data_IF_844186427706
#
_entry.id   IF_844186427706
#
_cell.length_a   1.000
_cell.length_b   1.000
_cell.length_c   1.000
_cell.angle_alpha   90.00
_cell.angle_beta   90.00
_cell.angle_gamma   90.00
#
_symmetry.space_group_name_H-M   'P 1'
#
loop_
_entity.id
_entity.type
_entity.pdbx_description
1 polymer ?
#
# COMPACT_ATOMS: atom_id res chain seq x y z
N UNK A 1 -18.48 -17.14 1.14
CA UNK A 1 -17.38 -15.90 -0.20
C UNK A 1 -17.38 -16.58 -1.36
N UNK A 2 -17.30 -16.17 -2.71
CA UNK A 2 -16.53 -17.14 -3.60
C UNK A 2 -15.52 -16.52 -3.76
N UNK A 3 -14.26 -17.54 -3.78
CA UNK A 3 -13.25 -17.15 -3.92
C UNK A 3 -12.63 -16.25 -5.01
N UNK A 4 -11.72 -15.38 -5.07
CA UNK A 4 -11.55 -14.62 -6.37
C UNK A 4 -9.65 -14.99 -6.38
N UNK A 5 -9.15 -14.93 -7.24
CA UNK A 5 -8.09 -15.11 -7.95
C UNK A 5 -7.19 -13.65 -7.46
N UNK A 6 -8.24 -12.76 -8.26
CA UNK A 6 -8.03 -11.41 -8.15
C UNK A 6 -7.39 -10.62 -6.88
N UNK A 7 -8.37 -11.18 -5.99
CA UNK A 7 -8.36 -10.35 -4.69
C UNK A 7 -6.98 -11.58 -3.70
N UNK A 8 -6.39 -12.22 -3.85
CA UNK A 8 -5.47 -13.05 -3.28
C UNK A 8 -4.35 -12.26 -2.98
N UNK A 9 -3.42 -12.26 -2.05
CA UNK A 9 -3.40 -13.53 -0.79
C UNK A 9 -4.67 -12.62 0.05
N UNK A 10 -5.55 -11.86 -0.01
CA UNK A 10 -6.29 -11.55 1.24
C UNK A 10 -7.89 -11.21 0.26
N UNK A 11 -8.91 -12.23 0.56
CA UNK A 11 -9.95 -12.52 -0.29
C UNK A 11 -10.97 -10.79 0.28
N UNK A 12 -11.96 -10.61 -0.98
CA UNK A 12 -12.68 -8.99 -0.79
C UNK A 12 -14.21 -10.01 -0.94
N UNK A 13 -15.57 -9.33 -0.28
CA UNK A 13 -16.44 -9.10 -0.69
C UNK A 13 -16.68 -8.17 -1.74
N UNK A 14 -16.96 -8.82 -2.72
CA UNK A 14 -16.85 -7.50 -3.85
C UNK A 14 -17.72 -7.09 -3.44
N UNK A 15 -19.44 -7.37 -3.61
CA UNK A 15 -20.46 -6.87 -3.78
C UNK A 15 -20.66 -5.70 -2.22
N UNK A 16 -19.58 -5.99 -1.24
CA UNK A 16 -19.66 -4.95 -0.11
C UNK A 16 -18.44 -3.98 -0.27
N UNK A 17 -17.57 -3.95 -0.83
CA UNK A 17 -16.39 -3.16 -1.17
C UNK A 17 -17.19 -2.36 -2.31
N UNK A 18 -17.74 -2.55 -3.33
CA UNK A 18 -18.61 -1.96 -4.45
C UNK A 18 -19.76 -0.92 -3.94
N UNK A 19 -20.38 -1.88 -2.74
CA UNK A 19 -21.85 -0.75 -1.88
C UNK A 19 -21.13 0.44 -1.29
N UNK A 20 -19.67 -0.07 -0.39
CA UNK A 20 -19.32 0.42 0.16
C UNK A 20 -18.89 1.85 -0.22
N UNK A 21 -18.44 1.60 -1.47
CA UNK A 21 -17.83 3.13 -2.79
C UNK A 21 -19.22 3.79 -2.95
N UNK A 22 -20.35 3.07 -3.04
CA UNK A 22 -21.59 3.84 -3.24
C UNK A 22 -22.27 4.49 -2.00
N UNK A 23 -22.23 4.11 -1.14
CA UNK A 23 -22.64 4.24 0.34
C UNK A 23 -21.85 5.57 0.93
N UNK A 24 -20.44 5.39 0.38
CA UNK A 24 -19.61 6.69 0.89
C UNK A 24 -20.71 7.73 0.23
N UNK A 25 -20.70 7.95 -0.95
CA UNK A 25 -21.19 8.98 -1.88
C UNK A 25 -22.61 10.03 -1.78
N UNK A 26 -23.15 8.51 -1.31
CA UNK A 26 -24.55 9.03 -0.37
C UNK A 26 -24.58 9.48 0.94
N UNK A 27 -23.80 8.80 1.81
CA UNK A 27 -23.31 9.51 3.07
C UNK A 27 -22.60 10.57 3.30
N UNK A 28 -21.27 10.97 2.09
CA UNK A 28 -20.70 12.17 2.30
C UNK A 28 -21.08 13.30 2.47
N UNK A 29 -22.07 14.04 1.79
CA UNK A 29 -23.22 15.22 1.93
C UNK A 29 -23.93 15.14 3.61
N UNK A 30 -24.20 13.95 3.97
CA UNK A 30 -24.93 14.10 5.03
C UNK A 30 -23.37 14.15 6.64
N UNK A 31 -22.84 13.47 6.41
CA UNK A 31 -21.00 13.07 7.87
C UNK A 31 -20.85 14.55 7.01
N UNK A 32 -20.48 15.08 6.37
CA UNK A 32 -20.27 16.69 5.85
C UNK A 32 -20.59 17.61 6.72
N UNK A 33 -21.73 17.48 6.41
CA UNK A 33 -22.72 18.40 7.65
C UNK A 33 -22.35 18.38 9.07
N UNK A 34 -22.76 16.80 9.16
CA UNK A 34 -23.11 16.61 10.84
C UNK A 34 -21.31 16.72 11.32
N UNK A 35 -20.27 16.86 10.72
CA UNK A 35 -18.90 16.35 11.02
C UNK A 35 -19.12 18.65 11.34
N UNK A 36 -19.35 19.39 10.07
CA UNK A 36 -19.40 21.17 10.92
C UNK A 36 -20.21 20.98 11.99
N UNK A 37 -21.48 20.18 12.01
CA UNK A 37 -22.44 20.95 13.34
C UNK A 37 -21.67 19.98 14.70
N UNK A 38 -20.99 19.02 14.52
CA UNK A 38 -20.20 18.48 15.79
C UNK A 38 -18.92 18.46 15.84
N UNK A 39 -18.08 18.87 15.07
CA UNK A 39 -16.59 19.13 15.04
C UNK A 39 -15.83 19.12 16.29
N UNK A 40 -16.47 20.46 17.34
CA UNK A 40 -15.61 20.93 18.32
C UNK A 40 -15.86 19.98 19.26
N UNK A 41 -17.22 18.79 19.21
CA UNK A 41 -17.81 17.77 20.65
C UNK A 41 -17.07 17.14 19.97
N UNK A 42 -17.05 16.23 19.03
CA UNK A 42 -16.78 15.12 19.25
C UNK A 42 -15.13 14.66 19.27
N UNK A 43 -13.79 15.49 18.66
CA UNK A 43 -13.10 15.71 19.09
C UNK A 43 -12.07 15.78 19.97
N UNK A 44 -12.99 16.57 20.91
CA UNK A 44 -12.40 16.93 22.86
C UNK A 44 -13.13 15.70 23.59
N UNK A 45 -13.66 15.19 23.11
CA UNK A 45 -14.85 14.23 23.83
C UNK A 45 -14.29 12.71 23.51
N UNK A 46 -13.42 12.49 21.97
CA UNK A 46 -13.49 10.95 21.58
C UNK A 46 -12.67 10.01 22.57
N UNK A 47 -11.25 10.09 23.04
CA UNK A 47 -10.39 9.87 24.22
C UNK A 47 -11.30 9.36 25.51
N UNK A 48 -12.07 10.75 25.79
CA UNK A 48 -12.25 10.65 26.61
C UNK A 48 -13.71 9.95 27.32
N UNK A 49 -14.17 9.28 25.99
CA UNK A 49 -15.53 8.84 26.09
C UNK A 49 -14.99 6.80 25.35
N UNK A 50 -14.20 6.80 24.69
CA UNK A 50 -13.56 5.65 23.84
C UNK A 50 -12.94 4.82 25.04
N UNK A 51 -11.92 5.23 26.10
CA UNK A 51 -11.89 4.21 27.19
C UNK A 51 -12.46 3.95 27.44
N UNK A 52 -13.89 4.40 28.45
CA UNK A 52 -14.84 4.38 29.44
C UNK A 52 -15.60 3.52 28.34
N UNK A 53 -15.76 3.54 26.81
CA UNK A 53 -16.64 2.57 26.18
C UNK A 53 -16.08 1.20 26.09
N UNK A 54 -15.06 1.22 26.24
CA UNK A 54 -14.28 0.28 26.29
C UNK A 54 -14.26 -0.86 27.00
N UNK A 55 -13.76 -0.11 28.29
CA UNK A 55 -14.14 -0.82 29.78
C UNK A 55 -15.72 -1.42 29.83
N UNK A 56 -16.54 -0.47 29.48
CA UNK A 56 -17.81 -0.90 29.74
C UNK A 56 -18.52 -1.76 28.90
N UNK A 57 -18.00 -2.18 27.19
CA UNK A 57 -18.02 -3.20 26.91
C UNK A 57 -17.19 -4.54 27.30
N UNK A 58 -15.99 -4.45 27.43
CA UNK A 58 -15.29 -5.37 28.80
C UNK A 58 -16.30 -5.59 30.09
N UNK A 59 -16.82 -4.59 31.18
CA UNK A 59 -17.59 -4.95 31.92
C UNK A 59 -18.61 -5.84 31.51
N UNK A 60 -19.19 -5.44 30.52
CA UNK A 60 -20.34 -6.18 30.32
C UNK A 60 -20.18 -7.70 29.25
N UNK A 61 -18.89 -7.85 29.29
CA UNK A 61 -18.06 -8.99 28.28
C UNK A 61 -18.65 -9.18 27.12
N UNK A 62 -19.57 -8.00 26.30
CA UNK A 62 -19.28 -7.73 24.81
C UNK A 62 -17.99 -7.54 24.29
N UNK A 63 -17.20 -7.07 25.16
CA UNK A 63 -16.16 -7.33 24.09
C UNK A 63 -14.39 -8.14 25.40
N UNK A 64 -13.04 -7.59 25.27
CA UNK A 64 -11.85 -8.08 26.09
C UNK A 64 -11.21 -7.62 25.61
N UNK A 65 -10.06 -7.38 26.42
CA UNK A 65 -8.57 -6.72 26.47
C UNK A 65 -7.70 -8.03 25.79
N UNK A 66 -6.77 -7.58 25.15
CA UNK A 66 -6.24 -8.42 24.90
C UNK A 66 -4.35 -7.46 25.05
N UNK A 67 -3.26 -8.35 25.71
CA UNK A 67 -2.17 -7.63 26.47
C UNK A 67 -0.88 -8.24 25.88
N UNK A 68 -1.45 -8.98 24.26
CA UNK A 68 -0.13 -9.40 23.58
C UNK A 68 -0.39 -9.92 22.17
N UNK A 69 0.21 -9.26 21.08
CA UNK A 69 -0.11 -9.65 19.89
C UNK A 69 -0.68 -11.51 19.74
N UNK A 70 -1.19 -11.64 18.49
CA UNK A 70 -1.77 -12.66 17.95
C UNK A 70 -1.40 -13.39 16.67
N UNK A 71 -1.46 -14.88 16.39
CA UNK A 71 -1.11 -14.99 15.00
C UNK A 71 -1.96 -14.41 14.11
N UNK A 72 -3.17 -13.84 14.08
CA UNK A 72 -4.17 -12.99 13.15
C UNK A 72 -4.03 -11.83 13.00
N UNK A 73 -2.84 -11.33 13.94
CA UNK A 73 -3.01 -9.82 13.76
C UNK A 73 -1.77 -9.97 12.60
N UNK A 74 -1.48 -8.41 11.97
CA UNK A 74 -0.80 -7.85 10.93
C UNK A 74 0.63 -8.05 11.44
N UNK A 75 1.40 -8.14 10.36
CA UNK A 75 2.68 -7.87 10.58
C UNK A 75 3.05 -6.37 11.07
N UNK A 76 2.75 -5.32 10.80
CA UNK A 76 2.44 -3.85 11.40
C UNK A 76 2.43 -4.05 12.48
N UNK A 77 0.87 -4.27 12.94
CA UNK A 77 0.80 -4.57 14.28
C UNK A 77 1.60 -4.95 15.46
N UNK A 78 1.94 -6.49 14.40
CA UNK A 78 3.52 -7.07 15.69
C UNK A 78 4.60 -6.07 15.50
N UNK A 79 5.16 -5.38 14.62
CA UNK A 79 6.66 -4.98 14.67
C UNK A 79 6.44 -3.46 15.23
N UNK A 80 5.00 -3.20 15.41
CA UNK A 80 4.55 -2.03 16.18
C UNK A 80 4.77 -1.88 17.47
N UNK A 81 3.95 -3.43 17.64
CA UNK A 81 3.96 -3.36 19.21
C UNK A 81 5.70 -4.43 19.95
N UNK A 82 6.32 -4.73 19.01
CA UNK A 82 7.41 -5.31 20.01
C UNK A 82 8.48 -3.76 19.39
N UNK A 83 8.37 -3.27 18.93
CA UNK A 83 9.03 -1.65 19.27
C UNK A 83 8.84 -0.97 20.35
N UNK A 84 7.24 -1.11 21.29
CA UNK A 84 6.29 -0.62 22.16
C UNK A 84 7.04 -1.25 23.77
N UNK A 85 7.54 -2.61 23.06
CA UNK A 85 7.86 -3.47 24.47
C UNK A 85 9.11 -3.00 24.70
N UNK A 86 10.12 -2.81 23.77
CA UNK A 86 11.96 -2.49 23.50
C UNK A 86 11.49 -1.43 24.48
N UNK A 87 10.60 -0.31 24.48
CA UNK A 87 10.56 1.03 25.27
C UNK A 87 10.19 1.06 26.50
N UNK A 88 9.17 0.21 26.85
CA UNK A 88 8.97 0.09 28.14
C UNK A 88 7.10 -0.03 27.86
N UNK A 89 6.60 0.75 27.02
CA UNK A 89 5.50 1.23 26.67
C UNK A 89 4.57 0.16 26.66
N UNK A 90 3.47 -0.15 27.23
CA UNK A 90 2.18 -0.74 27.93
C UNK A 90 1.32 -0.84 26.89
N UNK A 91 1.31 -1.79 26.19
CA UNK A 91 0.22 -2.08 25.32
C UNK A 91 -0.87 -2.61 25.10
N UNK A 92 -2.41 -2.81 24.86
CA UNK A 92 -3.58 -3.27 25.25
C UNK A 92 -4.19 -3.36 23.72
N UNK A 93 -5.08 -4.20 23.47
CA UNK A 93 -5.59 -4.24 22.38
C UNK A 93 -7.17 -4.27 22.73
N UNK A 94 -8.03 -3.87 22.26
CA UNK A 94 -9.75 -3.94 22.57
C UNK A 94 -10.17 -4.61 21.25
N UNK A 95 -10.95 -5.88 21.80
CA UNK A 95 -11.59 -7.18 20.67
C UNK A 95 -13.17 -6.70 21.10
N UNK A 96 -13.93 -6.51 20.00
CA UNK A 96 -15.62 -6.48 20.11
C UNK A 96 -15.68 -7.54 18.73
N UNK A 97 -16.08 -8.91 19.05
CA UNK A 97 -16.00 -9.53 18.11
C UNK A 97 -15.44 -9.69 16.94
N UNK A 98 -15.67 -9.12 15.53
CA UNK A 98 -14.50 -9.39 14.71
C UNK A 98 -13.86 -8.05 14.57
N UNK A 99 -13.93 -6.90 14.98
CA UNK A 99 -13.80 -5.54 15.20
C UNK A 99 -12.19 -6.08 16.35
N UNK A 100 -11.04 -5.58 15.20
CA UNK A 100 -9.61 -5.39 15.94
C UNK A 100 -9.06 -4.61 15.71
N UNK A 101 -7.94 -4.09 16.23
CA UNK A 101 -6.98 -2.46 15.51
C UNK A 101 -7.29 -1.35 16.77
N UNK A 102 -8.16 -1.41 17.81
CA UNK A 102 -8.05 -1.08 18.43
C UNK A 102 -7.65 -1.19 19.82
N UNK A 103 -6.15 0.69 19.98
CA UNK A 103 -5.08 0.43 20.92
C UNK A 103 -5.25 1.03 22.02
N UNK A 104 -4.58 0.70 23.02
CA UNK A 104 -4.88 1.72 24.18
C UNK A 104 -2.94 1.20 24.46
N UNK A 105 -2.00 2.54 24.67
CA UNK A 105 -0.44 2.72 24.91
C UNK A 105 -0.52 3.42 26.33
N UNK A 106 0.75 3.14 27.14
CA UNK A 106 0.47 3.83 28.40
C UNK A 106 2.35 3.60 28.57
N UNK A 107 2.81 4.75 28.66
CA UNK A 107 4.18 4.99 29.21
C UNK A 107 4.36 5.74 30.44
N UNK A 108 5.01 5.52 31.65
CA UNK A 108 5.21 6.28 33.03
C UNK A 108 4.61 5.73 33.84
N UNK A 109 4.66 6.38 35.03
CA UNK A 109 4.03 6.04 35.94
C UNK A 109 3.01 7.54 37.01
N UNK A 110 2.57 7.30 37.89
CA UNK A 110 1.92 8.44 38.90
C UNK A 110 1.66 9.52 37.66
N UNK A 111 2.03 10.98 37.96
CA UNK A 111 1.61 11.64 37.51
C UNK A 111 2.24 12.15 36.12
N UNK A 112 3.22 11.28 36.33
CA UNK A 112 3.90 11.45 34.61
C UNK A 112 3.07 9.90 33.35
N UNK A 113 2.17 9.23 33.97
CA UNK A 113 1.84 8.65 32.96
C UNK A 113 1.28 9.48 31.92
N UNK A 114 1.56 8.85 31.28
CA UNK A 114 1.32 8.84 29.33
C UNK A 114 0.22 8.17 29.05
N UNK A 115 -1.19 8.25 28.18
CA UNK A 115 -1.88 7.33 27.60
C UNK A 115 -2.28 7.66 25.88
N UNK A 116 -2.06 6.92 25.06
CA UNK A 116 -2.94 7.14 23.88
C UNK A 116 -3.73 6.45 23.75
N UNK A 117 -4.71 6.78 22.60
CA UNK A 117 -5.77 5.54 22.38
C UNK A 117 -5.68 5.62 20.34
N UNK A 118 -5.76 4.91 20.15
CA UNK A 118 -5.54 5.14 18.26
C UNK A 118 -6.09 3.48 18.08
N UNK A 119 -6.48 3.53 16.52
CA UNK A 119 -6.90 2.75 15.75
C UNK A 119 -6.07 2.21 14.43
N UNK A 120 -5.05 1.33 14.80
CA UNK A 120 -4.08 0.78 13.49
C UNK A 120 -3.06 1.04 13.83
N UNK A 121 -2.57 2.35 13.56
CA UNK A 121 -1.31 3.32 13.76
C UNK A 121 -1.33 4.68 14.49
N UNK A 122 -0.78 5.34 15.38
CA UNK A 122 -1.31 6.07 15.88
C UNK A 122 -1.30 7.66 15.28
N UNK A 123 -1.57 8.67 15.69
CA UNK A 123 -1.29 10.54 15.19
C UNK A 123 -1.60 11.25 15.69
N UNK A 124 -0.12 11.97 16.02
CA UNK A 124 -0.02 12.52 17.40
C UNK A 124 -0.65 14.18 17.06
N UNK A 125 -1.73 14.64 18.36
CA UNK A 125 -2.87 15.80 18.37
C UNK A 125 -4.13 15.15 17.83
N UNK A 126 -5.13 15.87 18.51
CA UNK A 126 -6.44 15.73 18.12
C UNK A 126 -7.29 16.28 16.47
N UNK A 127 -6.55 16.79 15.85
CA UNK A 127 -6.90 17.06 14.90
C UNK A 127 -6.54 16.00 13.49
N UNK A 128 -7.28 15.14 12.92
CA UNK A 128 -7.03 14.80 11.82
C UNK A 128 -7.22 16.01 10.74
N UNK A 129 -6.31 15.02 9.47
CA UNK A 129 -5.82 16.03 8.56
C UNK A 129 -7.17 16.10 7.70
N UNK A 130 -7.61 17.40 6.70
CA UNK A 130 -8.63 16.57 5.74
C UNK A 130 -8.17 16.14 4.80
N UNK A 131 -6.99 15.10 4.32
CA UNK A 131 -6.60 14.99 3.06
C UNK A 131 -7.05 13.09 3.36
N UNK A 132 -7.29 12.68 4.63
CA UNK A 132 -7.90 11.22 5.02
C UNK A 132 -9.26 10.95 4.31
N UNK A 133 -9.94 12.50 4.37
CA UNK A 133 -11.07 11.42 3.32
C UNK A 133 -11.00 11.20 2.02
N UNK A 134 -9.78 11.86 0.86
CA UNK A 134 -9.27 11.73 -0.08
C UNK A 134 -8.06 11.29 -0.62
N UNK A 135 -7.11 10.97 0.51
CA UNK A 135 -5.94 10.78 0.12
C UNK A 135 -5.82 9.13 -0.60
N UNK A 136 -6.78 8.37 -0.35
CA UNK A 136 -6.84 6.99 -0.73
C UNK A 136 -7.59 6.76 -1.93
N UNK A 137 -8.33 8.16 -2.45
CA UNK A 137 -9.20 8.20 -3.72
C UNK A 137 -8.36 8.47 -4.58
N UNK A 138 -7.66 7.52 -5.44
CA UNK A 138 -7.21 7.60 -6.49
C UNK A 138 -6.87 8.52 -7.64
N UNK A 139 -8.10 8.76 -7.95
CA UNK A 139 -8.58 9.98 -9.02
C UNK A 139 -8.47 11.67 -8.21
N UNK A 140 -9.24 11.79 -7.02
CA UNK A 140 -8.93 12.57 -6.75
C UNK A 140 -7.80 13.14 -6.30
N UNK A 141 -7.19 12.14 -5.72
CA UNK A 141 -5.45 12.26 -5.20
C UNK A 141 -4.39 12.97 -6.61
N UNK A 142 -5.09 12.07 -7.48
CA UNK A 142 -4.33 12.31 -8.74
C UNK A 142 -4.44 13.66 -9.19
N UNK A 143 -5.84 14.37 -9.15
CA UNK A 143 -6.41 15.82 -9.68
C UNK A 143 -5.51 16.58 -9.29
N UNK A 144 -5.52 16.65 -7.37
CA UNK A 144 -4.72 17.55 -6.50
C UNK A 144 -3.33 17.66 -6.95
N UNK A 145 -2.85 16.45 -7.36
CA UNK A 145 -1.29 16.45 -7.23
C UNK A 145 -1.32 16.92 -8.28
N UNK A 146 -1.87 16.72 -9.43
CA UNK A 146 -1.23 17.34 -10.80
C UNK A 146 -1.53 18.97 -10.45
N UNK A 147 -2.52 19.40 -9.66
CA UNK A 147 -2.18 20.95 -9.86
C UNK A 147 -1.09 21.28 -8.95
N UNK A 148 -0.49 20.13 -7.81
CA UNK A 148 0.40 20.63 -7.58
C UNK A 148 2.00 20.66 -8.08
N UNK A 149 2.03 20.25 -9.25
CA UNK A 149 2.78 20.13 -9.90
C UNK A 149 3.80 18.53 -9.60
N UNK A 150 2.93 17.76 -9.11
CA UNK A 150 3.43 16.41 -8.44
C UNK A 150 3.64 15.67 -9.77
N UNK A 151 4.49 14.89 -9.62
CA UNK A 151 4.80 13.96 -10.68
C UNK A 151 3.37 12.59 -10.39
N UNK A 152 2.61 12.62 -11.64
CA UNK A 152 1.31 11.19 -11.53
C UNK A 152 1.10 10.73 -13.17
N UNK A 153 1.03 9.56 -12.95
CA UNK A 153 0.47 8.85 -14.70
C UNK A 153 -0.55 9.89 -15.55
N UNK A 154 -0.11 10.22 -16.36
CA UNK A 154 -1.66 10.78 -17.56
C UNK A 154 -2.69 9.78 -17.46
N UNK A 155 -3.62 10.42 -17.75
CA UNK A 155 -5.06 9.38 -17.85
C UNK A 155 -6.23 10.13 -17.01
N UNK A 156 -6.77 9.38 -16.78
CA UNK A 156 -8.29 9.60 -15.98
C UNK A 156 -9.48 8.72 -15.32
N UNK A 157 -10.19 8.87 -14.67
CA UNK A 157 -11.70 7.82 -14.13
C UNK A 157 -12.35 7.75 -15.40
N UNK A 158 -13.15 6.59 -15.30
CA UNK A 158 -14.17 6.04 -16.43
C UNK A 158 -15.19 5.68 -15.35
N UNK A 159 -16.83 6.20 -15.67
CA UNK A 159 -17.82 5.75 -14.70
C UNK A 159 -18.54 3.97 -16.05
N UNK A 160 -18.19 4.54 -17.28
CA UNK A 160 -18.71 3.62 -18.45
C UNK A 160 -17.65 3.53 -18.98
N UNK A 161 -17.63 2.26 -20.40
CA UNK A 161 -16.90 1.46 -21.54
C UNK A 161 -16.57 2.72 -21.83
N UNK A 162 -17.97 3.27 -22.68
CA UNK A 162 -17.88 4.59 -23.50
C UNK A 162 -16.27 5.67 -23.06
N UNK A 163 -16.78 5.86 -21.43
CA UNK A 163 -15.56 6.99 -21.07
C UNK A 163 -14.23 6.22 -21.32
N UNK A 164 -13.87 4.80 -20.43
CA UNK A 164 -12.97 4.14 -20.83
C UNK A 164 -12.21 4.20 -22.47
N UNK A 165 -13.18 3.99 -22.83
CA UNK A 165 -12.36 4.10 -24.45
C UNK A 165 -12.31 5.80 -24.91
N UNK A 166 -12.93 6.55 -25.02
CA UNK A 166 -11.97 7.64 -25.13
C UNK A 166 -10.98 8.06 -24.00
N UNK A 167 -11.05 7.97 -22.69
CA UNK A 167 -9.27 8.49 -22.03
C UNK A 167 -8.28 7.15 -23.12
N UNK A 168 -8.67 6.02 -22.70
CA UNK A 168 -7.64 5.51 -23.79
C UNK A 168 -7.18 5.68 -25.36
N UNK A 169 -8.16 5.81 -25.84
CA UNK A 169 -7.78 6.34 -27.68
C UNK A 169 -6.75 7.87 -27.62
N UNK A 170 -7.21 8.83 -26.10
CA UNK A 170 -6.71 9.96 -26.35
C UNK A 170 -5.69 9.82 -26.00
N UNK A 171 -4.73 8.73 -24.82
CA UNK A 171 -3.60 8.17 -24.00
C UNK A 171 -2.66 7.05 -25.30
N UNK A 172 -3.38 6.78 -26.34
CA UNK A 172 -3.01 6.25 -27.46
C UNK A 172 -2.17 7.39 -28.38
N UNK A 173 -2.90 8.04 -28.67
CA UNK A 173 -3.05 9.17 -29.41
C UNK A 173 -1.87 10.04 -29.30
N UNK A 174 -1.49 10.58 -27.51
CA UNK A 174 -0.39 11.27 -27.36
C UNK A 174 0.82 10.31 -26.73
N UNK A 175 0.99 9.41 -26.46
CA UNK A 175 2.15 8.43 -26.15
C UNK A 175 2.15 7.56 -27.00
N UNK A 176 0.96 6.31 -27.54
CA UNK A 176 1.41 4.98 -28.07
C UNK A 176 1.85 4.49 -27.44
N UNK A 177 1.88 4.50 -26.10
CA UNK A 177 2.12 3.36 -24.82
C UNK A 177 0.53 2.88 -24.29
N UNK A 178 1.67 1.16 -23.33
CA UNK A 178 0.50 0.58 -22.65
C UNK A 178 -0.39 1.29 -21.79
N UNK A 179 -1.20 0.97 -21.52
CA UNK A 179 -2.07 1.42 -20.22
C UNK A 179 -2.43 0.42 -19.02
N UNK A 180 -2.78 1.39 -18.44
CA UNK A 180 -3.42 -0.07 -17.17
C UNK A 180 -4.79 0.28 -16.28
N UNK A 181 -5.73 -0.30 -16.02
CA UNK A 181 -6.89 -0.20 -15.56
C UNK A 181 -6.52 -1.09 -14.08
N UNK A 182 -7.32 0.06 -12.89
CA UNK A 182 -7.39 -0.25 -11.58
C UNK A 182 -8.02 0.05 -10.94
N UNK A 183 -9.15 -0.28 -9.92
CA UNK A 183 -10.15 0.50 -9.27
C UNK A 183 -9.95 1.50 -8.58
N UNK A 184 -10.66 2.36 -8.66
CA UNK A 184 -10.78 3.84 -8.00
C UNK A 184 -9.99 3.79 -6.65
N UNK A 185 -10.88 3.03 -5.64
CA UNK A 185 -10.63 2.79 -4.05
C UNK A 185 -10.05 1.12 -4.27
N UNK A 186 -9.33 0.93 -3.45
CA UNK A 186 -8.73 -0.24 -3.16
C UNK A 186 -7.20 -0.09 -3.01
N UNK A 187 -6.98 -1.62 -2.96
CA UNK A 187 -5.62 -1.70 -2.28
C UNK A 187 -5.14 -3.36 -3.06
N UNK A 188 -3.55 -3.23 -2.70
CA UNK A 188 -2.47 -4.49 -3.16
C UNK A 188 -3.19 -4.99 -4.81
N UNK A 189 -3.24 -4.12 -5.37
CA UNK A 189 -3.39 -4.35 -6.86
C UNK A 189 -4.37 -5.39 -7.35
N UNK A 190 -5.80 -5.41 -6.39
CA UNK A 190 -6.78 -6.22 -6.87
C UNK A 190 -7.19 -5.76 -7.89
N UNK A 191 -7.83 -6.72 -8.68
CA UNK A 191 -8.47 -6.32 -10.09
C UNK A 191 -7.70 -5.04 -10.80
N UNK A 192 -6.41 -5.05 -10.86
CA UNK A 192 -5.55 -4.25 -11.73
C UNK A 192 -5.28 -5.08 -12.83
N UNK A 193 -5.37 -4.87 -13.88
CA UNK A 193 -4.43 -5.24 -15.65
C UNK A 193 -3.78 -4.04 -15.78
N UNK A 194 -2.09 -4.54 -16.12
CA UNK A 194 -1.23 -3.60 -16.85
C UNK A 194 -1.17 -4.23 -17.98
N UNK A 195 -0.04 -3.24 -19.05
CA UNK A 195 0.22 -3.78 -20.41
C UNK A 195 -0.86 -4.07 -21.47
N UNK A 196 -1.77 -2.62 -21.30
CA UNK A 196 -2.85 -2.71 -21.91
C UNK A 196 -2.67 -2.00 -23.04
N UNK A 197 -2.53 -2.61 -24.21
CA UNK A 197 -2.27 -1.85 -26.36
C UNK A 197 -3.66 -2.36 -26.86
N UNK A 198 -4.39 -2.78 -26.37
CA UNK A 198 -5.51 -2.99 -26.94
C UNK A 198 -7.13 -2.57 -26.54
N UNK A 199 -8.15 -2.17 -27.83
CA UNK A 199 -9.36 -1.88 -26.68
C UNK A 199 -10.10 -2.94 -26.41
N UNK A 200 -10.13 -4.16 -26.50
CA UNK A 200 -10.41 -5.74 -26.18
C UNK A 200 -10.10 -6.02 -24.37
N UNK A 201 -8.11 -5.64 -24.63
CA UNK A 201 -7.16 -5.84 -23.38
C UNK A 201 -8.20 -5.00 -22.39
N UNK A 202 -8.28 -3.47 -22.79
CA UNK A 202 -9.07 -2.28 -22.03
C UNK A 202 -10.47 -2.45 -21.27
N UNK A 203 -11.30 -3.30 -22.15
CA UNK A 203 -12.58 -3.76 -21.81
C UNK A 203 -12.26 -5.09 -21.03
N UNK A 204 -11.34 -5.76 -21.00
CA UNK A 204 -11.90 -6.45 -20.07
C UNK A 204 -11.26 -6.00 -18.22
N UNK A 205 -10.07 -5.16 -18.76
CA UNK A 205 -9.57 -4.55 -17.76
C UNK A 205 -10.73 -3.82 -16.85
N UNK A 206 -11.50 -3.02 -17.45
CA UNK A 206 -12.19 -2.25 -17.17
C UNK A 206 -13.36 -2.52 -16.62
N UNK A 207 -13.95 -3.86 -17.34
CA UNK A 207 -14.87 -5.18 -16.36
C UNK A 207 -14.34 -5.45 -15.17
N UNK A 208 -13.26 -6.07 -15.01
CA UNK A 208 -12.55 -6.94 -14.08
C UNK A 208 -12.44 -5.36 -12.75
N UNK A 209 -11.98 -4.58 -12.88
CA UNK A 209 -11.53 -3.14 -11.86
C UNK A 209 -12.74 -2.52 -11.26
N UNK A 210 -14.44 -3.15 -12.45
CA UNK A 210 -15.64 -2.71 -12.36
C UNK A 210 -16.51 -3.23 -11.08
N UNK A 211 -16.22 -4.52 -10.59
CA UNK A 211 -16.07 -5.68 -9.29
C UNK A 211 -15.81 -5.12 -8.55
N UNK A 212 -14.73 -4.09 -7.90
CA UNK A 212 -14.54 -3.74 -6.97
C UNK A 212 -15.28 -2.24 -6.78
N UNK A 213 -15.01 -1.67 -7.91
CA UNK A 213 -15.56 -0.22 -7.78
C UNK A 213 -15.88 0.78 -9.05
N UNK A 214 -17.41 1.49 -8.60
CA UNK A 214 -17.82 1.84 -9.51
C UNK A 214 -16.84 2.65 -10.57
N UNK A 215 -15.97 3.63 -10.17
CA UNK A 215 -15.30 4.41 -10.63
C UNK A 215 -13.58 4.02 -11.32
N UNK A 216 -13.08 3.40 -12.21
CA UNK A 216 -12.10 2.71 -12.99
C UNK A 216 -11.11 3.92 -13.53
N UNK A 217 -9.77 3.97 -12.67
CA UNK A 217 -8.61 4.36 -12.95
C UNK A 217 -8.37 3.85 -14.54
N UNK A 218 -8.04 4.81 -15.77
CA UNK A 218 -7.24 4.63 -16.59
C UNK A 218 -5.75 5.33 -17.34
N UNK A 219 -4.93 5.24 -17.07
CA UNK A 219 -3.67 5.51 -17.01
C UNK A 219 -2.73 5.08 -17.67
N UNK A 220 -1.74 6.04 -18.03
CA UNK A 220 -0.30 5.26 -18.76
C UNK A 220 0.01 4.59 -17.62
N UNK A 221 1.07 3.50 -18.25
CA UNK A 221 1.85 2.71 -17.52
C UNK A 221 2.82 2.76 -17.48
N UNK A 222 3.08 3.75 -16.31
CA UNK A 222 4.72 3.83 -15.67
C UNK A 222 5.95 2.92 -16.34
N UNK A 223 7.08 3.64 -15.99
CA UNK A 223 8.53 2.60 -16.20
C UNK A 223 8.90 2.61 -15.08
N UNK A 224 9.33 1.69 -14.80
CA UNK A 224 10.82 1.27 -13.66
C UNK A 224 10.13 0.06 -12.51
N UNK A 225 10.67 0.46 -11.36
CA UNK A 225 10.28 0.08 -10.00
C UNK A 225 9.44 0.29 -9.49
N UNK A 226 8.52 -0.63 -8.64
CA UNK A 226 7.71 -0.01 -7.50
C UNK A 226 8.23 0.32 -6.25
N UNK A 227 7.99 1.47 -5.52
CA UNK A 227 8.87 1.97 -4.13
C UNK A 227 7.43 2.34 -3.13
N UNK A 228 7.71 2.24 -2.18
CA UNK A 228 7.03 2.65 -1.18
C UNK A 228 7.61 3.22 -0.43
N UNK A 229 7.70 4.73 -0.36
CA UNK A 229 7.83 5.97 0.45
C UNK A 229 7.18 5.68 1.62
N UNK A 230 7.74 6.35 2.88
CA UNK A 230 6.73 5.83 4.10
C UNK A 230 7.08 7.62 4.82
N UNK A 231 6.36 8.29 4.96
CA UNK A 231 6.77 9.55 5.71
C UNK A 231 6.41 9.83 7.27
N UNK A 232 6.74 10.39 7.98
CA UNK A 232 6.67 10.33 9.76
C UNK A 232 6.66 11.91 9.85
N UNK A 233 5.82 12.28 10.54
CA UNK A 233 6.01 13.83 11.08
C UNK A 233 6.16 15.00 9.39
N UNK A 234 6.10 14.61 8.68
CA UNK A 234 6.46 15.50 7.41
C UNK A 234 7.86 15.04 6.37
N UNK A 235 8.10 13.78 7.21
CA UNK A 235 9.62 13.49 6.97
C UNK A 235 10.16 12.12 6.69
N UNK A 236 10.95 11.64 5.68
CA UNK A 236 11.08 10.56 4.72
C UNK A 236 11.79 9.66 6.01
N UNK A 237 10.72 8.57 6.55
CA UNK A 237 11.48 7.46 7.65
C UNK A 237 11.71 6.52 6.84
N UNK A 238 11.44 6.01 5.68
CA UNK A 238 12.27 4.80 4.64
C UNK A 238 11.57 4.71 3.57
N UNK A 239 12.00 4.25 2.38
CA UNK A 239 11.23 3.94 0.93
C UNK A 239 12.32 2.55 0.40
N UNK A 240 10.99 1.76 0.98
CA UNK A 240 11.57 0.21 0.45
C UNK A 240 11.20 -0.18 -1.35
N UNK A 241 12.28 -0.77 -2.18
CA UNK A 241 11.37 -1.01 -3.12
C UNK A 241 10.88 -2.85 -3.20
N UNK A 242 9.79 -3.08 -4.28
CA UNK A 242 8.82 -3.92 -4.42
C UNK A 242 8.76 -4.32 -5.58
N UNK A 243 9.82 -5.25 -5.18
CA UNK A 243 9.76 -6.25 -6.59
C UNK A 243 9.02 -7.53 -6.93
N UNK A 244 8.09 -7.71 -7.94
CA UNK A 244 7.70 -8.63 -8.34
C UNK A 244 8.39 -9.93 -8.48
N UNK A 245 7.51 -10.85 -8.11
CA UNK A 245 8.46 -12.54 -8.16
C UNK A 245 9.36 -12.76 -9.34
N UNK A 246 10.61 -12.43 -8.88
CA UNK A 246 11.15 -13.08 -10.36
C UNK A 246 12.58 -13.30 -10.03
N UNK A 247 13.25 -13.79 -11.52
CA UNK A 247 14.42 -14.53 -11.42
C UNK A 247 15.68 -13.53 -12.42
N UNK A 248 16.48 -13.38 -11.80
CA UNK A 248 17.85 -12.93 -13.19
C UNK A 248 18.03 -14.46 -13.84
N UNK A 249 18.52 -13.84 -15.00
CA UNK A 249 18.92 -15.01 -15.92
C UNK A 249 20.56 -15.03 -15.71
N UNK A 250 21.08 -15.93 -16.11
CA UNK A 250 22.72 -16.06 -15.60
C UNK A 250 23.15 -16.67 -17.03
N UNK A 251 22.39 -17.03 -18.22
CA UNK A 251 22.49 -17.50 -19.10
C UNK A 251 23.57 -18.90 -19.22
N UNK A 252 22.60 -19.78 -17.61
CA UNK A 252 23.44 -20.91 -17.77
C UNK A 252 22.36 -21.93 -17.56
N UNK A 253 21.49 -21.74 -16.71
CA UNK A 253 20.25 -22.58 -16.13
C UNK A 253 18.75 -22.02 -16.48
N UNK A 254 18.32 -22.82 -16.75
CA UNK A 254 17.01 -22.99 -16.94
C UNK A 254 16.07 -22.28 -15.68
N UNK A 255 15.17 -21.60 -16.94
CA UNK A 255 14.53 -20.36 -15.78
C UNK A 255 13.81 -21.32 -14.63
N UNK A 256 13.69 -22.47 -14.50
CA UNK A 256 13.31 -23.55 -13.11
C UNK A 256 14.13 -23.68 -12.63
N UNK A 257 15.43 -23.98 -12.72
CA UNK A 257 16.70 -24.06 -11.87
C UNK A 257 16.89 -22.72 -10.87
N UNK A 258 16.35 -21.59 -12.39
CA UNK A 258 16.47 -20.46 -10.88
C UNK A 258 15.49 -20.14 -10.63
N UNK A 259 14.26 -20.47 -10.60
CA UNK A 259 13.27 -20.10 -9.33
C UNK A 259 13.50 -21.21 -8.48
N UNK A 260 13.63 -22.67 -8.90
CA UNK A 260 13.97 -23.46 -7.42
C UNK A 260 14.95 -22.97 -6.61
N UNK A 261 16.13 -22.43 -7.24
CA UNK A 261 17.25 -21.57 -6.31
C UNK A 261 16.83 -20.32 -5.58
N UNK A 262 15.95 -19.74 -6.06
CA UNK A 262 15.53 -18.42 -5.16
C UNK A 262 14.34 -18.87 -4.74
N UNK A 263 14.03 -20.04 -4.64
CA UNK A 263 12.86 -21.04 -3.42
C UNK A 263 13.38 -21.69 -2.30
N UNK A 264 14.76 -21.64 -2.77
CA UNK A 264 15.66 -22.43 -1.64
C UNK A 264 15.93 -21.51 -0.32
N UNK A 265 15.89 -20.30 -0.54
CA UNK A 265 16.45 -19.40 -0.01
C UNK A 265 15.70 -19.27 1.74
N UNK A 266 16.12 -19.27 2.36
CA UNK A 266 15.64 -19.89 4.35
C UNK A 266 14.44 -18.44 4.29
N UNK A 267 14.58 -17.13 4.13
CA UNK A 267 13.56 -16.57 4.01
C UNK A 267 12.49 -16.87 3.60
N UNK A 268 12.25 -17.77 2.82
CA UNK A 268 11.31 -17.94 2.04
C UNK A 268 10.03 -19.09 2.57
N UNK A 269 10.86 -19.66 3.45
CA UNK A 269 10.49 -20.86 4.81
C UNK A 269 9.26 -20.34 5.67
N UNK A 270 9.65 -19.24 5.89
CA UNK A 270 8.72 -18.43 6.83
C UNK A 270 7.78 -17.40 6.82
N UNK A 271 7.16 -16.76 7.46
CA UNK A 271 5.67 -16.37 7.20
C UNK A 271 4.92 -15.46 6.81
N UNK A 272 6.94 -14.49 6.42
CA UNK A 272 6.88 -13.34 5.75
C UNK A 272 6.99 -13.17 3.96
N UNK A 273 8.03 -13.92 3.45
CA UNK A 273 8.11 -14.07 2.43
C UNK A 273 7.91 -15.19 1.99
N UNK A 274 7.28 -15.95 0.64
CA UNK A 274 6.53 -17.14 0.09
C UNK A 274 7.34 -17.47 -1.09
N UNK A 275 7.68 -19.02 -1.14
CA UNK A 275 7.81 -19.20 -2.36
C UNK A 275 7.04 -18.85 -3.85
N UNK A 276 7.71 -18.51 -4.98
CA UNK A 276 7.55 -18.51 -6.34
C UNK A 276 6.42 -19.58 -6.35
N UNK A 277 5.55 -19.49 -6.88
CA UNK A 277 4.61 -20.43 -7.21
C UNK A 277 4.22 -20.60 -8.52
N UNK A 278 4.57 -21.76 -9.71
CA UNK A 278 3.77 -21.40 -11.03
C UNK A 278 2.23 -21.90 -10.43
N UNK A 279 1.70 -21.39 -11.31
CA UNK A 279 0.09 -21.05 -11.10
C UNK A 279 -0.86 -20.09 -12.47
N UNK A 280 -2.26 -20.31 -12.90
CA UNK A 280 -1.82 -20.22 -14.67
C UNK A 280 -1.99 -18.87 -15.10
N UNK A 281 -1.66 -17.93 -13.54
CA UNK A 281 -1.69 -16.20 -13.47
C UNK A 281 0.09 -16.31 -14.07
N UNK A 282 1.44 -17.16 -13.13
CA UNK A 282 2.26 -17.10 -13.64
C UNK A 282 2.68 -17.78 -14.88
N UNK A 283 1.84 -18.62 -15.11
CA UNK A 283 1.89 -19.27 -16.89
C UNK A 283 1.54 -18.14 -18.17
N UNK A 284 0.56 -17.39 -17.77
CA UNK A 284 0.07 -16.40 -18.60
C UNK A 284 0.87 -14.81 -18.84
N UNK A 285 1.75 -15.09 -17.31
CA UNK A 285 3.02 -13.56 -17.19
C UNK A 285 3.93 -14.50 -18.58
N UNK A 286 4.33 -15.56 -18.25
CA UNK A 286 5.74 -16.57 -18.66
C UNK A 286 5.45 -16.31 -20.17
N UNK A 287 4.46 -16.47 -20.57
CA UNK A 287 3.88 -16.76 -22.08
C UNK A 287 3.57 -14.72 -22.62
N UNK A 288 3.64 -13.79 -21.90
CA UNK A 288 3.30 -12.65 -21.93
C UNK A 288 4.96 -12.41 -22.67
N UNK A 289 4.96 -11.97 -24.49
CA UNK A 289 5.97 -11.36 -24.97
C UNK A 289 6.51 -10.22 -23.72
N UNK A 290 8.07 -10.22 -23.32
CA UNK A 290 8.36 -8.85 -22.77
C UNK A 290 8.26 -7.67 -23.49
N UNK A 291 8.63 -7.55 -24.70
CA UNK A 291 8.28 -6.80 -25.56
C UNK A 291 7.00 -6.98 -27.35
N UNK A 292 6.36 -6.07 -28.09
CA UNK A 292 5.64 -6.81 -28.79
C UNK A 292 6.90 -7.33 -29.62
N UNK A 293 6.42 -8.21 -30.09
CA UNK A 293 7.47 -9.38 -30.88
C UNK A 293 8.45 -10.07 -29.59
N UNK A 294 8.34 -10.54 -28.58
CA UNK A 294 9.39 -11.68 -28.19
C UNK A 294 8.47 -12.91 -28.52
N UNK A 295 9.61 -13.79 -28.59
CA UNK A 295 9.10 -15.26 -27.89
C UNK A 295 8.24 -16.10 -26.66
N UNK A 296 7.39 -16.74 -26.89
CA UNK A 296 6.72 -17.44 -25.24
C UNK A 296 8.06 -17.36 -24.81
N UNK A 297 8.38 -17.41 -22.48
CA UNK A 297 9.31 -17.63 -22.31
C UNK A 297 8.74 -19.49 -21.72
N UNK A 298 9.21 -20.46 -21.78
CA UNK A 298 9.10 -21.39 -20.84
C UNK A 298 9.92 -21.48 -19.76
N UNK A 299 9.71 -22.67 -18.66
CA UNK A 299 10.16 -23.33 -17.77
C UNK A 299 11.83 -23.07 -18.01
N UNK A 300 11.82 -24.06 -19.28
CA UNK A 300 12.95 -25.03 -20.16
C UNK A 300 14.20 -23.85 -20.45
N UNK A 301 13.67 -22.25 -20.69
CA UNK A 301 14.56 -21.28 -21.40
C UNK A 301 15.84 -20.95 -20.29
N UNK A 302 16.63 -20.80 -21.19
CA UNK A 302 17.81 -20.39 -20.36
C UNK A 302 17.86 -18.79 -21.04
N UNK A 303 17.88 -17.57 -19.41
CA UNK A 303 17.41 -16.77 -19.62
C UNK A 303 18.85 -16.04 -19.89
N UNK A 304 18.83 -15.06 -20.84
CA UNK A 304 20.25 -14.08 -21.27
C UNK A 304 20.95 -13.61 -19.71
N UNK A 305 21.97 -13.35 -19.26
CA UNK A 305 22.54 -13.13 -18.12
C UNK A 305 22.22 -11.51 -18.07
N UNK A 306 21.73 -11.42 -16.73
CA UNK A 306 20.79 -9.71 -16.25
C UNK A 306 19.38 -9.66 -16.93
N UNK A 307 18.83 -10.55 -17.50
CA UNK A 307 17.34 -10.72 -18.36
C UNK A 307 16.61 -11.08 -16.88
N UNK A 308 15.81 -9.75 -16.38
CA UNK A 308 14.72 -10.47 -15.28
C UNK A 308 13.54 -11.03 -16.17
N UNK A 309 13.10 -12.31 -15.49
CA UNK A 309 11.96 -12.57 -15.78
C UNK A 309 10.74 -12.68 -14.42
N UNK A 310 9.65 -12.23 -14.89
CA UNK A 310 8.91 -12.54 -13.53
C UNK A 310 8.00 -13.02 -13.78
N UNK A 311 6.96 -13.58 -12.40
CA UNK A 311 5.93 -14.56 -12.59
C UNK A 311 4.76 -14.05 -12.13
N UNK A 312 4.77 -12.84 -12.10
CA UNK A 312 3.00 -12.48 -11.28
C UNK A 312 3.28 -10.97 -11.74
N UNK A 313 2.42 -10.18 -12.31
CA UNK A 313 2.18 -8.58 -12.39
C UNK A 313 1.83 -8.11 -11.06
N UNK A 314 1.72 -8.94 -10.18
CA UNK A 314 1.79 -8.17 -8.75
C UNK A 314 3.09 -8.48 -7.33
N UNK A 315 3.48 -7.58 -6.72
CA UNK A 315 4.38 -7.19 -6.22
C UNK A 315 4.55 -7.77 -4.56
N UNK A 316 3.08 -8.57 -4.61
CA UNK A 316 2.61 -8.98 -2.83
C UNK A 316 3.78 -10.39 -2.51
N UNK A 317 4.08 -10.75 -1.36
CA UNK A 317 4.43 -11.54 -0.28
C UNK A 317 4.41 -12.52 -1.35
N UNK A 318 2.37 -12.83 -0.67
CA UNK A 318 2.01 -13.78 -0.76
C UNK A 318 2.44 -14.52 -2.42
N UNK A 319 2.63 -13.82 -3.60
CA UNK A 319 2.85 -14.73 -4.64
C UNK A 319 4.29 -14.78 -5.51
N UNK A 320 5.06 -14.59 -4.12
CA UNK A 320 6.72 -14.77 -3.87
C UNK A 320 7.22 -13.20 -4.31
N UNK A 321 6.31 -12.03 -4.20
CA UNK A 321 7.77 -11.12 -4.54
C UNK A 321 8.13 -10.57 -3.20
N UNK A 322 9.08 -9.75 -3.43
CA UNK A 322 10.26 -9.41 -2.92
C UNK A 322 10.01 -7.75 -2.17
N UNK A 323 11.09 -7.49 -1.12
CA UNK A 323 11.57 -6.08 -0.88
C UNK A 323 12.64 -6.06 -0.54
N UNK A 324 13.15 -5.06 -0.90
CA UNK A 324 14.51 -4.01 -0.62
C UNK A 324 14.42 -2.71 0.17
N UNK A 325 15.64 -2.72 1.36
CA UNK A 325 15.55 -1.43 1.95
C UNK A 325 16.66 -0.77 0.97
N UNK A 326 16.01 0.41 0.63
CA UNK A 326 17.00 1.66 -0.31
C UNK A 326 16.80 3.35 -0.18
N UNK A 327 16.44 3.23 1.54
CA UNK A 327 16.65 4.66 1.87
C UNK A 327 17.84 5.57 1.59
N UNK A 328 19.28 4.64 2.14
CA UNK A 328 20.31 5.29 1.59
C UNK A 328 20.66 5.81 0.80
N UNK A 329 19.79 4.80 -0.25
CA UNK A 329 20.59 5.77 -1.63
C UNK A 329 19.37 6.35 -2.84
N UNK A 330 18.39 6.83 -1.80
CA UNK A 330 17.59 7.69 -2.57
C UNK A 330 18.14 9.23 -3.24
N UNK A 331 17.77 9.41 -4.58
CA UNK A 331 18.40 10.71 -4.67
C UNK A 331 17.30 12.01 -3.90
N UNK A 332 18.54 13.45 -3.58
CA UNK A 332 17.25 14.23 -2.84
C UNK A 332 16.09 14.64 -3.43
N UNK A 333 16.24 14.79 -4.82
CA UNK A 333 15.27 15.71 -5.05
C UNK A 333 14.33 14.46 -5.07
N UNK A 334 13.88 13.16 -4.96
CA UNK A 334 12.35 12.24 -4.32
C UNK A 334 12.38 12.26 -3.25
N UNK A 335 13.11 12.35 -2.56
CA UNK A 335 13.01 13.00 -0.69
C UNK A 335 12.36 14.07 -0.60
N UNK A 336 12.83 15.34 -1.38
CA UNK A 336 11.98 16.71 -1.28
C UNK A 336 10.39 16.72 -1.82
N UNK A 337 10.42 15.50 -2.95
CA UNK A 337 9.28 15.34 -3.67
C UNK A 337 7.93 14.55 -2.44
N UNK A 338 9.03 13.67 -1.85
CA UNK A 338 7.94 12.88 -1.04
C UNK A 338 8.16 13.84 0.09
N UNK A 339 8.34 14.32 0.80
CA UNK A 339 8.31 15.78 1.65
C UNK A 339 7.19 16.41 1.50
N UNK A 340 7.67 16.86 0.24
CA UNK A 340 6.26 18.05 -0.17
C UNK A 340 4.71 17.14 -0.37
N UNK A 341 4.67 15.78 -0.64
CA UNK A 341 3.59 15.28 -0.51
C UNK A 341 3.02 14.97 0.83
N UNK A 342 3.80 14.88 1.75
CA UNK A 342 3.85 15.33 3.07
C UNK A 342 3.27 16.14 3.85
N UNK A 343 3.85 17.56 3.53
CA UNK A 343 3.56 18.54 3.55
C UNK A 343 1.85 19.00 2.85
N UNK A 344 1.77 18.56 1.72
CA UNK A 344 0.47 18.48 0.81
C UNK A 344 -1.15 18.03 1.75
N UNK A 345 -0.51 16.95 2.11
CA UNK A 345 -1.40 16.34 3.22
C UNK A 345 -1.73 16.53 3.87
N UNK A 346 -0.72 16.91 4.74
CA UNK A 346 -0.56 17.63 6.38
C UNK A 346 -0.94 16.21 7.37
N UNK A 347 -0.70 15.06 6.61
CA UNK A 347 -0.93 14.16 7.53
C UNK A 347 0.52 13.66 8.47
N UNK A 348 0.55 13.62 9.87
CA UNK A 348 1.71 12.40 10.46
C UNK A 348 2.20 11.53 10.01
N UNK A 349 1.76 10.41 9.33
CA UNK A 349 1.72 9.29 8.65
C UNK A 349 1.39 8.56 7.41
N UNK A 350 1.85 9.09 6.68
CA UNK A 350 1.68 8.63 5.11
C UNK A 350 2.51 7.57 4.39
N UNK A 351 2.02 6.51 3.95
CA UNK A 351 2.89 5.68 2.74
C UNK A 351 2.80 6.20 1.32
N UNK A 352 3.54 6.71 0.74
CA UNK A 352 3.33 6.83 -0.61
C UNK A 352 4.28 5.68 -2.13
N UNK A 353 3.28 5.42 -2.63
CA UNK A 353 3.67 4.33 -3.41
C UNK A 353 4.17 5.29 -4.97
N UNK A 354 4.94 5.04 -5.47
CA UNK A 354 5.63 5.76 -7.00
C UNK A 354 6.49 4.93 -7.46
N UNK A 355 6.20 5.08 -9.44
CA UNK A 355 7.37 4.29 -9.68
C UNK A 355 8.13 5.04 -10.48
N UNK A 356 9.65 4.59 -10.13
CA UNK A 356 11.05 5.38 -11.13
C UNK A 356 11.94 4.54 -11.49
N UNK A 357 12.51 4.23 -12.66
CA UNK A 357 13.04 3.65 -13.43
C UNK A 357 14.91 3.08 -12.31
N UNK A 358 15.60 4.64 -11.80
CA UNK A 358 16.35 4.14 -10.93
C UNK A 358 16.51 5.46 -9.59
N UNK A 359 16.59 4.66 -8.30
CA UNK A 359 15.85 5.88 -7.45
C UNK A 359 17.35 6.80 -7.24
N UNK A 360 18.21 6.55 -7.57
CA UNK A 360 19.22 7.22 -7.58
C UNK A 360 19.60 8.45 -8.15
N UNK A 361 18.16 8.41 -9.19
CA UNK A 361 18.51 9.69 -10.44
C UNK A 361 17.01 10.81 -9.93
N UNK A 362 17.16 11.79 -10.24
CA UNK A 362 15.86 12.72 -9.61
C UNK A 362 15.08 12.53 -10.67
N UNK A 363 13.75 12.14 -9.88
CA UNK A 363 12.69 12.26 -11.16
C UNK A 363 12.32 13.50 -11.75
N UNK A 364 12.81 14.28 -12.17
CA UNK A 364 12.41 15.64 -12.89
C UNK A 364 13.41 15.33 -14.11
N UNK A 365 14.23 14.20 -14.21
CA UNK A 365 15.16 13.74 -15.41
C UNK A 365 14.80 12.43 -16.05
N UNK A 366 13.96 12.04 -15.15
CA UNK A 366 13.25 10.29 -15.77
C UNK A 366 11.64 10.73 -16.14
N UNK A 367 11.28 9.88 -17.58
CA UNK A 367 10.19 9.79 -18.43
C UNK A 367 9.36 8.97 -17.57
N UNK A 368 8.28 8.67 -17.64
CA UNK A 368 7.52 7.87 -17.36
C UNK A 368 7.40 7.75 -15.71
N UNK A 369 7.90 8.24 -14.89
CA UNK A 369 7.53 8.14 -13.52
C UNK A 369 6.42 8.84 -12.82
N UNK A 370 6.16 8.67 -11.39
CA UNK A 370 5.07 9.43 -10.89
C UNK A 370 4.67 8.64 -9.17
N UNK A 371 4.11 9.30 -8.32
CA UNK A 371 3.06 8.71 -7.83
C UNK A 371 1.73 7.90 -8.22
N UNK A 372 1.54 6.99 -7.39
CA UNK A 372 0.31 5.92 -7.89
C UNK A 372 -0.63 5.79 -7.11
N UNK A 373 -0.44 5.70 -5.76
CA UNK A 373 -1.38 5.84 -4.63
C UNK A 373 -0.38 6.35 -3.71
N UNK A 374 -1.62 7.03 -2.22
CA UNK A 374 -1.13 7.44 -0.85
C UNK A 374 -2.01 6.75 0.17
N UNK A 375 -1.59 6.11 1.11
CA UNK A 375 -1.92 5.21 1.97
C UNK A 375 -1.92 5.81 3.02
N UNK A 376 -3.19 5.99 4.11
CA UNK A 376 -3.03 6.67 5.25
C UNK A 376 -2.94 5.62 6.50
N UNK A 377 -2.78 4.05 5.70
CA UNK A 377 -2.47 3.78 7.30
C UNK A 377 -1.40 2.45 6.61
N UNK A 378 -0.09 3.10 6.37
CA UNK A 378 0.79 2.32 5.82
C UNK A 378 1.29 0.96 6.75
N UNK A 379 1.46 -0.04 5.56
CA UNK A 379 2.44 -1.04 5.94
C UNK A 379 3.98 -0.90 6.47
N UNK A 380 4.22 -0.23 7.43
CA UNK A 380 5.13 -0.11 8.03
C UNK A 380 5.90 -1.37 8.05
N UNK A 381 5.46 -2.41 8.31
CA UNK A 381 6.21 -3.69 8.35
C UNK A 381 7.19 -3.87 7.04
N UNK A 382 6.77 -3.45 6.30
CA UNK A 382 7.63 -3.39 4.61
C UNK A 382 8.89 -2.96 4.88
N UNK A 383 9.46 -2.05 5.99
CA UNK A 383 10.83 -1.54 6.25
C UNK A 383 11.47 -2.64 7.37
N UNK A 384 10.70 -3.31 8.04
CA UNK A 384 11.08 -4.24 9.54
C UNK A 384 11.85 -5.36 8.72
N UNK A 385 11.25 -5.93 7.93
CA UNK A 385 10.89 -7.25 7.01
C UNK A 385 10.86 -7.26 5.40
N UNK A 386 12.44 -7.02 5.28
CA UNK A 386 13.28 -6.99 4.10
C UNK A 386 14.27 -8.17 3.87
N UNK A 387 13.52 -8.43 2.60
CA UNK A 387 14.42 -9.77 1.85
C UNK A 387 15.81 -9.16 1.42
N UNK A 388 16.05 -7.81 1.19
CA UNK A 388 17.36 -7.54 0.89
C UNK A 388 17.65 -5.89 1.49
N UNK A 389 18.68 -5.73 2.09
CA UNK A 389 18.98 -4.14 2.48
C UNK A 389 18.76 -4.74 4.02
N UNK A 390 19.06 -3.50 4.54
CA UNK A 390 19.24 -3.47 5.69
C UNK A 390 17.93 -2.79 6.47
N UNK A 391 17.20 -3.69 7.07
CA UNK A 391 16.04 -3.63 8.18
C UNK A 391 15.59 -1.85 8.46
N UNK A 392 14.90 -1.34 8.52
CA UNK A 392 14.58 0.53 9.17
C UNK A 392 13.90 0.23 10.22
N UNK A 393 13.47 1.02 11.38
CA UNK A 393 13.11 0.96 12.20
C UNK A 393 12.03 2.03 12.14
N UNK A 394 11.19 1.92 11.29
CA UNK A 394 10.05 3.05 10.74
C UNK A 394 9.12 3.34 11.75
N UNK A 395 8.69 1.79 12.88
CA UNK A 395 7.68 1.73 13.88
C UNK A 395 8.42 2.97 15.20
N UNK A 396 9.78 2.84 15.54
CA UNK A 396 10.62 3.57 16.36
C UNK A 396 10.41 5.00 16.22
N UNK A 397 10.42 5.52 14.88
CA UNK A 397 10.04 6.84 14.29
C UNK A 397 9.15 7.12 15.05
N UNK A 398 8.02 6.66 14.77
CA UNK A 398 6.20 6.67 14.73
C UNK A 398 6.13 7.05 16.42
N UNK A 399 6.83 5.94 17.37
CA UNK A 399 6.99 6.31 18.43
C UNK A 399 7.63 7.39 19.31
N UNK A 400 8.71 8.22 18.54
CA UNK A 400 9.68 9.33 18.58
C UNK A 400 8.58 10.35 18.46
N UNK A 401 7.64 10.05 17.60
CA UNK A 401 6.42 11.28 17.16
C UNK A 401 5.33 11.55 18.08
N UNK A 402 4.65 9.82 18.48
CA UNK A 402 3.65 9.90 19.57
C UNK A 402 4.04 9.91 20.60
N UNK A 403 5.00 9.37 21.22
CA UNK A 403 5.21 8.86 22.61
C UNK A 403 6.98 9.46 22.76
N UNK A 404 7.57 10.67 22.29
CA UNK A 404 8.81 11.00 22.22
C UNK A 404 9.33 10.80 23.98
N UNK A 405 8.79 10.71 24.94
CA UNK A 405 9.14 10.65 26.25
C UNK A 405 9.59 9.11 26.68
N UNK A 406 9.23 7.89 25.63
CA UNK A 406 9.64 6.91 25.51
C UNK A 406 10.69 6.57 24.69
N UNK A 407 11.15 7.47 24.19
CA UNK A 407 12.75 7.33 23.73
C UNK A 407 13.87 7.08 24.58
N UNK A 408 14.35 6.00 23.88
CA UNK A 408 15.17 5.06 24.33
C UNK A 408 16.76 5.78 24.02
N UNK A 409 17.87 6.11 24.66
CA UNK A 409 19.24 6.47 23.92
C UNK A 409 20.10 5.08 23.23
#
# INVERSE_FOLDING_TARGET
MKHCKDCEPAQEIHVVAYISVVLGWIDEPFFSMMEKLFKNFAEKMADKITLPFFNLMVFLRLGHWSFKPDDKDTLRTKCFWEEAERRGIKMKEFHLGPIKDGFVAEFGEGDKRKTIIFDGLPRPGLKESPALKWMDNKGIMKEKFKKEGLPVAEGGVAWSKSGALKIFNSLQKAQKRPVITKPNLGSRSRHTLIHIDTPEKLIYGFKKAKKLSPLVVIEEELRGFLFRGTLIGGKLAGVVRRDQPEVMGDGIHTLQELMDKENERPERNGPIFYKIIIDPDAEAELKRPARAGGENITMRDIPPKGKVITFSQKTSRGCGGTTTEVTDIVHGDNVAMLEHVASFLDDPLIGVDFIIEDITKSWKEEQHCGIIECNSLPFIDLHHYVLFGKPNNVAGKLWDLVMPESKSD
#
